data_IF_459689137824
#
_entry.id   IF_459689137824
#
_cell.length_a   1.000
_cell.length_b   1.000
_cell.length_c   1.000
_cell.angle_alpha   90.00
_cell.angle_beta   90.00
_cell.angle_gamma   90.00
#
_symmetry.space_group_name_H-M   'P 1'
#
loop_
_entity.id
_entity.type
_entity.pdbx_description
1 polymer ?
#
# COMPACT_ATOMS: atom_id res chain seq x y z
N UNK A 1 27.28 2.96 -10.27
CA UNK A 1 27.13 2.35 -9.23
C UNK A 1 25.71 2.39 -8.41
N UNK A 2 24.35 1.98 -9.00
CA UNK A 2 23.03 2.26 -8.49
C UNK A 2 22.68 1.83 -7.04
N UNK A 3 22.60 1.84 -5.86
CA UNK A 3 22.57 1.34 -4.77
C UNK A 3 20.87 1.10 -5.14
N UNK A 4 20.85 -0.51 -4.94
CA UNK A 4 19.77 -0.95 -4.62
C UNK A 4 18.96 -0.58 -3.63
N UNK A 5 17.37 -0.10 -3.84
CA UNK A 5 16.54 0.13 -3.11
C UNK A 5 16.03 -1.31 -2.31
N UNK A 6 16.70 -1.63 -0.97
CA UNK A 6 16.58 -2.49 -0.25
C UNK A 6 14.55 -3.38 0.03
N UNK A 7 13.72 -2.66 -0.58
CA UNK A 7 12.25 -2.32 -0.82
C UNK A 7 11.42 -3.52 -0.96
N UNK A 8 12.44 -4.18 -1.99
CA UNK A 8 11.61 -4.95 -3.40
C UNK A 8 11.44 -6.46 -2.33
N UNK A 9 12.21 -6.85 -1.61
CA UNK A 9 11.85 -8.36 -1.07
C UNK A 9 11.37 -8.39 0.21
N UNK A 10 11.04 -7.84 1.22
CA UNK A 10 10.96 -7.71 2.58
C UNK A 10 9.78 -6.78 3.44
N UNK A 11 9.14 -6.42 2.47
CA UNK A 11 8.36 -5.34 3.22
C UNK A 11 7.33 -5.90 4.20
N UNK A 12 7.14 -7.13 4.33
CA UNK A 12 5.61 -7.66 5.55
C UNK A 12 6.76 -7.81 6.66
N UNK A 13 8.18 -8.66 6.28
CA UNK A 13 9.17 -8.74 7.41
C UNK A 13 9.05 -7.41 8.01
N UNK A 14 9.05 -6.08 7.40
CA UNK A 14 9.97 -5.12 8.30
C UNK A 14 9.11 -4.28 8.69
N UNK A 15 7.93 -4.39 8.62
CA UNK A 15 7.11 -3.43 9.71
C UNK A 15 6.35 -4.47 10.86
N UNK A 16 6.66 -5.77 10.63
CA UNK A 16 6.59 -7.25 11.43
C UNK A 16 7.68 -7.01 12.53
N UNK A 17 8.56 -6.46 11.81
CA UNK A 17 9.69 -6.30 12.98
C UNK A 17 9.23 -5.23 13.93
N UNK A 18 8.85 -3.94 13.56
CA UNK A 18 8.52 -2.73 14.17
C UNK A 18 8.06 -3.01 14.89
N UNK A 19 6.71 -3.73 14.72
CA UNK A 19 5.95 -3.94 15.50
C UNK A 19 6.19 -4.96 16.66
N UNK A 20 7.10 -5.88 16.74
CA UNK A 20 7.97 -6.75 17.36
C UNK A 20 8.92 -6.59 18.54
N UNK A 21 9.47 -5.18 17.82
CA UNK A 21 10.39 -4.43 18.68
C UNK A 21 10.07 -3.26 19.56
N UNK A 22 8.62 -2.68 19.15
CA UNK A 22 8.00 -2.22 20.25
C UNK A 22 7.21 -2.92 21.41
N UNK A 23 6.45 -4.48 20.92
CA UNK A 23 6.42 -4.93 21.27
C UNK A 23 7.23 -5.47 22.99
N UNK A 24 8.47 -5.57 22.33
CA UNK A 24 10.03 -6.09 23.25
C UNK A 24 9.86 -5.33 24.04
N UNK A 25 10.19 -3.65 23.43
CA UNK A 25 10.75 -2.35 24.51
C UNK A 25 9.26 -2.37 25.73
N UNK A 26 7.86 -2.81 25.91
CA UNK A 26 6.91 -2.80 26.44
C UNK A 26 6.66 -3.41 27.01
N UNK A 27 7.43 -4.95 26.80
CA UNK A 27 7.37 -6.10 28.01
C UNK A 27 8.49 -5.95 28.72
N UNK A 28 9.58 -4.91 28.40
CA UNK A 28 10.82 -5.28 29.16
C UNK A 28 12.03 -5.43 28.64
N UNK A 29 11.96 -6.77 27.96
CA UNK A 29 12.84 -7.39 27.12
C UNK A 29 14.19 -6.27 26.54
N UNK A 30 13.66 -5.77 25.98
CA UNK A 30 14.96 -4.32 25.12
C UNK A 30 14.44 -3.19 26.30
N UNK A 31 16.04 -2.52 26.23
CA UNK A 31 15.56 -1.13 26.95
C UNK A 31 15.23 -0.22 26.26
N UNK A 32 14.43 0.44 27.01
CA UNK A 32 13.21 1.42 26.23
C UNK A 32 14.21 3.35 26.02
N UNK A 33 14.54 3.77 24.76
CA UNK A 33 14.76 4.45 23.69
C UNK A 33 13.59 5.49 23.63
N UNK A 34 13.43 6.73 24.82
CA UNK A 34 12.76 7.51 24.60
C UNK A 34 13.05 8.63 23.10
N UNK A 35 13.53 8.88 22.42
CA UNK A 35 13.79 8.90 21.31
C UNK A 35 12.48 9.42 20.26
N UNK A 36 12.62 10.32 19.08
CA UNK A 36 11.36 10.56 18.33
C UNK A 36 10.83 9.60 17.66
N UNK A 37 12.09 8.90 16.78
CA UNK A 37 11.92 7.68 15.82
C UNK A 37 11.45 6.73 16.63
N UNK A 38 11.67 6.23 18.33
CA UNK A 38 10.62 5.14 18.87
C UNK A 38 9.48 5.64 18.63
N UNK A 39 9.29 6.88 19.38
CA UNK A 39 8.01 7.19 20.10
C UNK A 39 7.34 7.48 18.49
N UNK A 40 7.41 7.55 17.20
CA UNK A 40 7.00 7.87 16.02
C UNK A 40 6.46 6.40 15.71
N UNK A 41 7.22 5.63 15.39
CA UNK A 41 6.93 3.56 16.00
C UNK A 41 5.92 3.11 16.62
N UNK A 42 6.41 3.54 17.91
CA UNK A 42 5.40 3.25 18.86
C UNK A 42 3.72 3.61 18.33
N UNK A 43 3.04 5.07 18.28
CA UNK A 43 2.20 5.52 17.17
C UNK A 43 1.52 4.51 16.65
N UNK A 44 2.73 4.87 15.56
CA UNK A 44 2.12 3.68 14.02
C UNK A 44 1.78 2.26 14.21
N UNK A 45 2.20 1.86 15.66
CA UNK A 45 1.96 0.64 16.09
C UNK A 45 0.10 0.47 16.72
N UNK A 46 0.04 1.56 16.75
CA UNK A 46 -1.46 1.46 17.76
C UNK A 46 -2.59 1.49 16.77
N UNK A 47 -2.42 1.96 14.72
CA UNK A 47 -3.27 1.56 14.24
C UNK A 47 -3.33 0.41 13.62
N UNK A 48 -4.51 0.12 13.92
CA UNK A 48 -4.91 -1.49 13.70
C UNK A 48 -4.95 -1.84 12.29
N UNK A 49 -4.76 -0.37 11.55
CA UNK A 49 -4.66 -0.58 9.84
C UNK A 49 -3.17 -0.01 9.21
N UNK A 50 -1.65 -0.32 10.13
CA UNK A 50 -1.00 0.29 9.49
C UNK A 50 -0.32 -1.23 9.36
N UNK A 51 -0.46 -2.53 9.34
CA UNK A 51 0.06 -3.21 8.47
C UNK A 51 -0.72 -3.35 6.81
N UNK A 52 -1.79 -2.95 6.96
CA UNK A 52 -2.82 -3.13 5.82
C UNK A 52 -2.14 -1.59 4.97
N UNK A 53 -2.33 -0.65 5.14
CA UNK A 53 -1.21 0.81 4.71
C UNK A 53 0.17 0.47 4.30
N UNK A 54 0.67 -0.33 5.34
CA UNK A 54 2.08 -0.44 4.78
C UNK A 54 2.12 -1.79 3.75
N UNK A 55 1.20 -2.43 3.14
CA UNK A 55 1.04 -3.36 2.13
C UNK A 55 0.29 -2.30 0.89
N UNK A 56 -0.77 -1.84 0.44
CA UNK A 56 -1.09 -0.90 -0.16
C UNK A 56 -0.04 0.13 -0.75
N UNK A 57 1.46 0.54 0.26
CA UNK A 57 2.47 0.96 -0.34
C UNK A 57 3.32 0.41 -0.71
N UNK A 58 3.50 -0.72 -0.17
CA UNK A 58 4.38 -1.86 -0.95
C UNK A 58 4.40 -2.39 -2.43
N UNK A 59 3.15 -2.43 -2.72
CA UNK A 59 2.39 -2.80 -4.15
C UNK A 59 2.29 -1.49 -5.00
N UNK A 60 2.25 -0.63 -4.58
CA UNK A 60 2.24 1.06 -4.97
C UNK A 60 4.07 0.94 -5.39
N UNK A 61 4.81 1.04 -4.42
CA UNK A 61 6.61 0.90 -4.96
C UNK A 61 7.27 -0.05 -5.65
N UNK A 62 6.50 -1.41 -5.56
CA UNK A 62 6.57 -2.56 -6.82
C UNK A 62 6.03 -2.28 -7.96
N UNK A 63 5.26 -1.81 -8.08
CA UNK A 63 4.84 -1.20 -9.62
C UNK A 63 5.64 0.09 -9.78
N UNK A 64 5.54 0.66 -9.22
CA UNK A 64 6.43 1.83 -9.49
C UNK A 64 8.28 1.70 -9.78
N UNK A 65 8.65 0.73 -9.21
CA UNK A 65 10.05 0.17 -9.07
C UNK A 65 10.84 0.19 -10.21
N UNK A 66 9.84 -1.05 -11.66
CA UNK A 66 10.14 -1.31 -12.70
C UNK A 66 10.38 0.09 -13.56
N UNK A 67 9.02 1.34 -13.19
CA UNK A 67 9.51 2.48 -14.54
C UNK A 67 10.63 3.25 -13.85
N UNK A 68 10.97 3.43 -12.81
CA UNK A 68 12.20 4.14 -12.21
C UNK A 68 13.46 3.91 -12.39
N UNK A 69 13.55 2.57 -12.79
CA UNK A 69 14.37 1.79 -12.66
C UNK A 69 14.85 2.07 -13.93
N UNK A 70 13.91 2.10 -15.18
CA UNK A 70 14.15 2.26 -16.48
C UNK A 70 14.61 3.61 -16.82
N UNK A 71 13.82 4.83 -16.48
CA UNK A 71 14.05 5.78 -16.32
C UNK A 71 15.72 6.72 -15.99
N UNK A 72 15.67 5.99 -14.74
CA UNK A 72 17.02 6.36 -14.09
C UNK A 72 18.22 5.52 -14.88
N UNK A 73 17.75 5.49 -15.92
CA UNK A 73 19.71 5.20 -16.78
C UNK A 73 20.38 6.27 -17.77
N UNK A 74 21.38 5.98 -18.82
CA UNK A 74 21.63 6.94 -19.43
C UNK A 74 21.27 7.70 -20.36
N UNK A 75 19.75 6.09 -20.90
CA UNK A 75 19.39 6.40 -22.29
C UNK A 75 18.39 7.23 -22.38
N UNK A 76 18.30 7.83 -23.95
CA UNK A 76 17.54 8.71 -24.13
C UNK A 76 16.24 8.66 -24.13
N UNK A 77 15.39 8.25 -23.11
CA UNK A 77 13.84 7.83 -23.03
C UNK A 77 13.32 8.76 -22.85
N UNK A 78 13.71 10.15 -22.80
CA UNK A 78 12.10 11.17 -22.89
C UNK A 78 11.26 11.23 -24.13
N UNK A 79 11.58 10.70 -25.66
CA UNK A 79 10.17 10.64 -26.40
C UNK A 79 9.37 9.96 -25.85
N UNK A 80 9.72 8.51 -24.87
CA UNK A 80 8.77 7.53 -24.34
C UNK A 80 8.03 7.85 -23.34
N UNK A 81 8.70 9.05 -22.91
CA UNK A 81 7.82 8.92 -21.36
C UNK A 81 6.68 9.85 -21.20
N UNK A 82 5.75 10.12 -21.94
CA UNK A 82 4.28 10.36 -21.77
C UNK A 82 3.69 8.96 -21.38
N UNK A 83 4.01 8.03 -23.04
CA UNK A 83 3.45 6.94 -23.15
C UNK A 83 3.62 5.72 -21.79
N UNK A 84 4.80 5.82 -21.49
CA UNK A 84 5.25 4.90 -20.08
C UNK A 84 4.93 5.39 -18.93
N UNK A 85 4.45 6.71 -18.73
CA UNK A 85 3.79 7.49 -17.32
C UNK A 85 2.19 6.93 -17.53
N UNK A 86 1.80 6.41 -18.66
CA UNK A 86 0.12 6.64 -18.76
C UNK A 86 0.11 5.11 -18.39
N UNK A 87 1.00 4.38 -19.54
CA UNK A 87 0.98 3.01 -19.02
C UNK A 87 0.89 2.05 -17.04
N UNK A 88 2.05 3.31 -16.71
CA UNK A 88 2.04 3.01 -15.11
C UNK A 88 0.84 3.91 -14.46
N UNK A 89 0.45 4.88 -14.53
CA UNK A 89 -0.80 5.40 -14.40
C UNK A 89 -1.71 4.06 -14.09
N UNK A 90 -2.48 4.02 -15.77
CA UNK A 90 -2.95 2.66 -15.76
C UNK A 90 -3.27 1.67 -15.03
N UNK A 91 -2.30 0.79 -14.96
CA UNK A 91 -1.34 -0.24 -14.07
C UNK A 91 -1.94 0.11 -12.71
N UNK A 92 -1.52 1.32 -12.28
CA UNK A 92 -2.20 1.34 -10.89
C UNK A 92 -3.43 1.70 -10.37
N UNK A 93 -4.25 1.95 -11.04
CA UNK A 93 -5.59 2.53 -10.94
C UNK A 93 -6.04 0.91 -11.28
N UNK A 94 -6.04 0.13 -12.42
CA UNK A 94 -6.53 -1.00 -12.58
C UNK A 94 -6.31 -1.90 -11.57
N UNK A 95 -5.09 -2.20 -10.68
CA UNK A 95 -4.36 -2.89 -9.50
C UNK A 95 -5.95 -2.74 -8.71
N UNK A 96 -5.81 -1.36 -8.57
CA UNK A 96 -6.50 -1.15 -7.01
C UNK A 96 -8.31 -1.16 -7.31
N UNK A 97 -8.24 -0.98 -8.88
CA UNK A 97 -10.26 -1.02 -9.19
C UNK A 97 -10.74 -0.33 -8.72
N UNK A 98 -9.99 1.20 -9.04
CA UNK A 98 -10.74 2.34 -8.53
C UNK A 98 -12.14 2.91 -9.54
N UNK A 99 -12.31 2.57 -10.82
CA UNK A 99 -13.33 3.32 -11.49
C UNK A 99 -14.30 2.14 -12.12
N UNK A 100 -15.18 2.68 -12.18
CA UNK A 100 -16.71 1.72 -13.05
C UNK A 100 -15.49 1.04 -14.42
N UNK A 101 -15.62 0.01 -14.81
CA UNK A 101 -15.48 -0.54 -15.91
C UNK A 101 -15.29 -0.27 -16.94
N UNK A 102 -16.33 0.21 -17.27
CA UNK A 102 -17.09 1.30 -18.46
C UNK A 102 -15.79 2.44 -18.96
N UNK A 103 -14.69 2.98 -18.07
CA UNK A 103 -14.16 4.00 -18.16
C UNK A 103 -12.85 3.03 -18.51
N UNK A 104 -12.14 3.24 -19.83
CA UNK A 104 -10.72 3.32 -20.47
C UNK A 104 -9.92 4.52 -20.58
N UNK A 105 -8.74 4.66 -19.71
CA UNK A 105 -7.89 5.77 -19.79
C UNK A 105 -6.88 5.25 -21.36
N UNK A 106 -7.66 5.29 -22.72
CA UNK A 106 -6.84 4.86 -23.87
C UNK A 106 -5.67 6.39 -24.38
N UNK A 107 -5.91 7.23 -23.29
CA UNK A 107 -5.31 8.45 -24.00
C UNK A 107 -5.00 9.18 -22.49
N UNK A 108 -3.23 9.67 -21.73
CA UNK A 108 -3.25 10.54 -21.21
C UNK A 108 -4.20 12.04 -20.95
N UNK A 109 -4.26 12.76 -21.73
CA UNK A 109 -5.74 13.69 -21.69
C UNK A 109 -6.60 12.94 -21.10
N UNK A 110 -7.00 12.02 -21.08
CA UNK A 110 -8.53 11.33 -20.86
C UNK A 110 -8.50 11.04 -19.20
N UNK A 111 -7.17 10.31 -18.67
CA UNK A 111 -6.51 10.39 -17.48
C UNK A 111 -6.56 11.48 -16.63
N UNK A 112 -5.65 12.65 -17.47
CA UNK A 112 -5.43 13.67 -16.85
C UNK A 112 -6.87 14.72 -16.37
N UNK A 113 -8.31 14.38 -17.43
CA UNK A 113 -9.23 14.86 -17.00
C UNK A 113 -10.63 14.00 -16.17
N UNK A 114 -9.85 13.19 -15.82
CA UNK A 114 -10.60 12.14 -14.95
C UNK A 114 -11.43 12.64 -13.61
N UNK A 115 -12.22 12.89 -13.51
CA UNK A 115 -12.54 13.61 -11.74
C UNK A 115 -12.50 12.36 -10.64
N UNK A 116 -11.77 12.15 -10.21
CA UNK A 116 -11.28 11.62 -9.12
C UNK A 116 -12.16 12.19 -7.69
N UNK A 117 -12.94 12.90 -7.46
CA UNK A 117 -13.64 13.41 -6.60
C UNK A 117 -15.17 13.10 -7.13
N UNK A 118 -15.52 12.74 -7.83
CA UNK A 118 -16.75 12.14 -8.43
C UNK A 118 -16.97 10.70 -8.22
N UNK A 119 -17.83 10.32 -7.08
CA UNK A 119 -18.08 9.42 -6.62
C UNK A 119 -19.04 8.44 -7.52
N UNK A 120 -19.57 8.96 -8.30
CA UNK A 120 -20.49 8.29 -10.04
C UNK A 120 -19.60 7.50 -10.48
N UNK A 121 -18.48 8.30 -10.62
CA UNK A 121 -17.19 7.55 -11.35
C UNK A 121 -16.56 6.48 -11.03
N UNK A 122 -16.52 6.17 -9.53
CA UNK A 122 -15.75 5.50 -8.97
C UNK A 122 -16.18 4.59 -8.83
N UNK A 123 -15.84 3.22 -8.06
CA UNK A 123 -15.98 1.90 -8.54
C UNK A 123 -16.50 1.70 -6.31
N UNK A 124 -17.57 1.11 -5.66
CA UNK A 124 -18.12 1.32 -4.26
C UNK A 124 -16.95 0.53 -3.60
N UNK A 125 -16.54 1.27 -2.42
CA UNK A 125 -15.53 0.65 -1.55
C UNK A 125 -15.56 -0.93 -1.33
N UNK A 126 -16.41 -1.48 -1.68
CA UNK A 126 -16.30 -3.24 -1.41
C UNK A 126 -15.79 -3.63 -2.68
N UNK A 127 -16.12 -3.42 -3.77
CA UNK A 127 -14.96 -3.59 -5.18
C UNK A 127 -13.93 -2.64 -5.06
N UNK A 128 -13.23 -1.97 -4.53
CA UNK A 128 -11.62 -1.61 -4.19
C UNK A 128 -11.04 -2.61 -4.25
N UNK A 129 -10.10 -2.78 -4.17
CA UNK A 129 -9.28 -3.81 -4.29
C UNK A 129 -8.05 -2.95 -3.52
N UNK A 130 -7.37 -3.61 -2.61
CA UNK A 130 -5.97 -2.77 -1.68
C UNK A 130 -4.88 -3.63 -2.40
N UNK A 131 -4.82 -4.61 -3.28
CA UNK A 131 -4.32 -5.81 -3.56
C UNK A 131 -3.80 -6.57 -2.31
N UNK A 132 -3.59 -7.81 -3.13
CA UNK A 132 -4.36 -9.15 -2.23
C UNK A 132 -3.67 -9.62 -1.39
N UNK A 133 -2.61 -9.09 -0.64
CA UNK A 133 -1.72 -9.16 0.75
C UNK A 133 -2.81 -8.20 1.62
N UNK A 134 -2.69 -7.04 1.79
CA UNK A 134 -3.80 -5.92 2.14
C UNK A 134 -5.20 -6.26 2.23
N UNK A 135 -5.81 -6.87 1.55
CA UNK A 135 -7.05 -7.46 1.35
C UNK A 135 -7.26 -8.91 2.34
N UNK A 136 -6.18 -9.63 2.39
CA UNK A 136 -6.14 -10.69 3.31
C UNK A 136 -6.07 -10.54 4.78
N UNK A 137 -4.87 -9.41 4.79
CA UNK A 137 -5.26 -8.69 6.08
C UNK A 137 -6.52 -7.99 6.71
N UNK A 138 -6.91 -7.69 5.59
CA UNK A 138 -8.58 -6.52 6.48
C UNK A 138 -9.22 -8.30 6.44
N UNK A 139 -9.38 -8.85 5.90
CA UNK A 139 -10.48 -10.26 6.25
C UNK A 139 -10.13 -10.85 7.21
N UNK A 140 -8.93 -10.81 7.58
CA UNK A 140 -8.60 -11.35 8.80
C UNK A 140 -8.84 -10.63 10.10
N UNK A 141 -8.01 -9.50 10.06
CA UNK A 141 -9.12 -8.75 11.24
C UNK A 141 -10.61 -8.30 11.27
N UNK A 142 -10.95 -8.86 10.10
CA UNK A 142 -12.37 -8.38 10.32
C UNK A 142 -13.09 -9.74 10.66
N UNK A 143 -12.77 -11.04 10.63
CA UNK A 143 -12.64 -12.31 11.02
C UNK A 143 -12.82 -12.26 12.60
N UNK A 144 -11.48 -11.68 12.88
CA UNK A 144 -10.61 -11.65 13.92
C UNK A 144 -11.83 -10.69 15.35
N UNK A 145 -12.23 -9.68 14.64
CA UNK A 145 -13.32 -8.85 14.99
C UNK A 145 -15.26 -9.83 15.28
N UNK A 146 -15.02 -10.17 14.26
CA UNK A 146 -16.82 -11.69 14.38
C UNK A 146 -16.17 -12.20 15.31
N UNK A 147 -14.85 -12.95 15.62
CA UNK A 147 -14.60 -14.07 16.56
C UNK A 147 -15.50 -13.55 18.57
N UNK A 148 -14.81 -12.33 18.75
CA UNK A 148 -15.22 -11.67 19.93
C UNK A 148 -16.44 -10.99 19.92
N UNK A 149 -17.34 -11.35 18.93
CA UNK A 149 -18.91 -11.10 18.94
C UNK A 149 -19.39 -12.54 18.76
N UNK A 150 -18.83 -13.44 18.31
CA UNK A 150 -19.68 -14.54 18.32
C UNK A 150 -18.88 -15.42 19.92
N UNK A 151 -18.13 -14.71 20.55
CA UNK A 151 -18.12 -15.21 21.89
C UNK A 151 -19.25 -14.38 22.74
N UNK A 152 -19.88 -13.18 22.29
CA UNK A 152 -20.67 -12.29 23.85
C UNK A 152 -22.09 -12.90 23.35
N UNK A 153 -22.83 -13.51 22.51
CA UNK A 153 -24.03 -14.05 21.92
C UNK A 153 -23.72 -15.88 22.34
N UNK A 154 -23.41 -16.33 23.20
CA UNK A 154 -23.77 -17.75 23.99
C UNK A 154 -24.60 -17.16 25.09
N UNK A 155 -25.66 -16.91 24.95
CA UNK A 155 -26.96 -17.54 25.91
C UNK A 155 -28.00 -18.13 25.10
#
# INVERSE_FOLDING_TARGET
>A
MVRECPCSGTGHSNMARCLSYVQNVEKGVFVTNKNKSYLNIKEATQDKFILVKFHVFLSIAKTIKPFLEFYQSDAPLLPFFSDDILKLCKQLVEYFNIYKPEYNFSSAIKLCKFDFTDEDLLNSVDKVSMGFVADNIVKQLVKKKYSYLKGAFNV
#
